data_IF_783569156553
#
_entry.id   IF_783569156553
#
_cell.length_a   1.000
_cell.length_b   1.000
_cell.length_c   1.000
_cell.angle_alpha   90.00
_cell.angle_beta   90.00
_cell.angle_gamma   90.00
#
_symmetry.space_group_name_H-M   'P 1'
#
loop_
_entity.id
_entity.type
_entity.pdbx_description
1 polymer ?
#
# COMPACT_ATOMS: atom_id res chain seq x y z
N UNK A 1 -8.97 -7.94 -3.16
CA UNK A 1 -7.59 -7.19 -2.76
C UNK A 1 -7.57 -6.63 -4.49
N UNK A 2 -6.97 -5.56 -4.58
CA UNK A 2 -6.83 -4.88 -5.65
C UNK A 2 -4.87 -4.56 -5.11
N UNK A 3 -4.20 -4.70 -6.64
CA UNK A 3 -2.35 -4.20 -6.60
C UNK A 3 -2.35 -3.33 -7.29
N UNK A 4 -1.70 -2.24 -7.57
CA UNK A 4 -1.57 -1.86 -8.82
C UNK A 4 -0.02 -0.75 -8.19
N UNK A 5 0.82 -0.31 -9.54
CA UNK A 5 1.73 0.33 -9.34
C UNK A 5 1.76 1.66 -9.28
N UNK A 6 0.84 2.22 -9.97
CA UNK A 6 0.69 3.90 -9.45
C UNK A 6 -1.22 3.92 -8.98
N UNK A 7 -1.22 4.89 -8.19
CA UNK A 7 -2.04 4.96 -7.59
C UNK A 7 -3.05 5.74 -8.05
N UNK A 8 -2.89 6.53 -9.42
CA UNK A 8 -3.83 6.98 -9.60
C UNK A 8 -4.64 5.59 -10.63
N UNK A 9 -4.34 4.91 -10.79
CA UNK A 9 -4.77 3.44 -11.50
C UNK A 9 -6.12 3.38 -11.07
N UNK A 10 -6.17 3.24 -9.39
CA UNK A 10 -6.81 3.00 -8.32
C UNK A 10 -8.40 4.02 -8.74
N UNK A 11 -8.11 5.04 -9.66
CA UNK A 11 -9.47 5.62 -10.18
C UNK A 11 -9.95 5.12 -11.05
N UNK A 12 -9.50 4.41 -11.66
CA UNK A 12 -10.54 3.27 -12.59
C UNK A 12 -11.15 2.13 -11.92
N UNK A 13 -11.43 1.87 -10.46
CA UNK A 13 -11.55 0.89 -9.90
C UNK A 13 -12.75 1.22 -9.01
N UNK A 14 -14.24 0.58 -8.47
CA UNK A 14 -14.85 0.55 -7.79
C UNK A 14 -14.18 0.69 -6.12
N UNK A 15 -13.62 1.01 -5.61
CA UNK A 15 -12.56 0.33 -4.14
C UNK A 15 -13.79 0.10 -3.18
N UNK A 16 -15.40 0.13 -3.22
CA UNK A 16 -15.55 -0.07 -2.24
C UNK A 16 -16.08 -2.22 -2.44
N UNK A 17 -15.84 -2.05 -3.56
CA UNK A 17 -15.88 -3.72 -4.03
C UNK A 17 -14.41 -4.39 -2.87
N UNK A 18 -13.73 -3.78 -2.91
CA UNK A 18 -12.25 -4.22 -1.99
C UNK A 18 -12.34 -3.70 -0.70
N UNK A 19 -11.67 -4.72 0.27
CA UNK A 19 -10.95 -4.20 1.77
C UNK A 19 -9.72 -3.84 1.70
N UNK A 20 -8.93 -3.98 0.46
CA UNK A 20 -7.53 -4.10 0.92
C UNK A 20 -7.10 -2.96 -0.60
N UNK A 21 -6.30 -2.38 -1.03
CA UNK A 21 -5.70 -1.55 -1.95
C UNK A 21 -4.42 -1.35 -1.75
N UNK A 22 -3.40 -1.78 -2.82
CA UNK A 22 -2.15 -1.86 -2.35
C UNK A 22 -1.34 -0.80 -3.98
N UNK A 23 -0.44 -0.42 -3.45
CA UNK A 23 -0.11 0.73 -4.70
C UNK A 23 1.67 0.98 -3.88
N UNK A 24 2.46 1.00 -5.33
CA UNK A 24 3.73 1.80 -5.27
C UNK A 24 4.03 3.10 -5.59
N UNK A 25 4.85 3.35 -6.50
CA UNK A 25 4.96 4.10 -7.35
C UNK A 25 5.46 5.71 -6.23
N UNK A 26 4.93 6.03 -5.55
CA UNK A 26 5.03 7.46 -5.07
C UNK A 26 6.62 7.24 -3.99
N UNK A 27 6.96 5.95 -4.03
CA UNK A 27 8.53 5.77 -3.30
C UNK A 27 7.90 6.27 -1.34
N UNK A 28 7.04 6.43 -1.26
CA UNK A 28 6.42 7.21 0.46
C UNK A 28 5.48 6.14 0.81
N UNK A 29 5.49 5.63 2.21
CA UNK A 29 4.23 5.02 3.04
C UNK A 29 3.49 5.41 2.98
N UNK A 30 2.35 4.32 2.64
CA UNK A 30 0.98 5.06 2.91
C UNK A 30 -0.10 4.10 3.44
N UNK A 31 -0.51 4.29 4.69
CA UNK A 31 -1.38 3.71 5.04
C UNK A 31 -2.85 4.54 5.95
N UNK A 32 -4.45 4.20 4.74
CA UNK A 32 -5.21 5.20 5.54
C UNK A 32 -6.79 3.71 4.81
N UNK A 33 -7.45 4.41 5.24
CA UNK A 33 -8.90 3.98 5.26
C UNK A 33 -9.19 4.79 4.70
N UNK A 34 -10.19 4.36 3.29
CA UNK A 34 -11.15 5.67 2.78
C UNK A 34 -12.53 4.70 2.64
N UNK A 35 -13.40 4.76 3.11
CA UNK A 35 -14.81 4.01 3.10
C UNK A 35 -14.33 2.59 3.38
N UNK A 36 -13.96 2.19 4.30
CA UNK A 36 -14.16 0.99 4.91
C UNK A 36 -12.94 0.02 3.83
N UNK A 37 -11.99 0.59 3.21
CA UNK A 37 -10.72 0.10 1.96
C UNK A 37 -9.75 0.60 2.41
N UNK A 38 -8.88 -0.27 2.84
CA UNK A 38 -7.62 0.12 3.44
C UNK A 38 -6.19 0.22 2.28
N UNK A 39 -5.97 1.51 2.02
CA UNK A 39 -5.21 1.31 1.42
C UNK A 39 -3.45 1.81 1.57
N UNK A 40 -3.08 0.70 1.24
CA UNK A 40 -1.61 0.57 1.84
C UNK A 40 -0.40 0.64 0.60
N UNK A 41 0.79 1.42 0.61
CA UNK A 41 2.58 1.27 0.40
C UNK A 41 2.94 1.35 1.35
N UNK A 42 3.28 0.55 1.46
CA UNK A 42 4.68 0.06 2.25
C UNK A 42 6.17 1.35 1.96
N UNK A 43 6.22 1.76 1.06
CA UNK A 43 7.08 2.67 1.05
C UNK A 43 8.25 1.84 -0.03
N UNK A 44 9.36 2.81 -0.07
CA UNK A 44 10.26 2.36 -1.14
C UNK A 44 11.42 1.22 -0.73
N UNK A 45 11.63 0.17 -1.41
CA UNK A 45 12.54 -1.25 -0.89
C UNK A 45 13.33 -0.76 -1.71
N UNK A 46 14.06 -0.23 -2.58
CA UNK A 46 15.31 0.08 -3.25
C UNK A 46 16.19 1.21 -2.36
N UNK A 47 15.59 1.91 -1.64
CA UNK A 47 16.03 3.59 -0.64
C UNK A 47 16.66 3.99 -1.75
N UNK A 48 16.23 4.14 -2.78
CA UNK A 48 16.46 5.30 -4.13
C UNK A 48 16.30 6.92 -3.44
N UNK A 49 15.01 7.22 -3.48
CA UNK A 49 14.29 8.36 -2.82
C UNK A 49 14.43 9.15 -1.67
N UNK A 50 13.85 8.36 -0.16
CA UNK A 50 13.65 7.94 0.97
C UNK A 50 15.37 7.98 1.99
N UNK A 51 15.76 6.78 1.19
CA UNK A 51 17.15 6.61 1.83
C UNK A 51 16.84 5.24 2.80
N UNK A 52 15.64 4.94 3.09
CA UNK A 52 15.39 3.80 3.18
C UNK A 52 14.61 2.73 2.73
N UNK A 53 15.50 1.28 2.64
CA UNK A 53 14.68 0.46 2.53
C UNK A 53 13.35 -0.35 3.10
N UNK A 54 12.01 -0.50 2.71
CA UNK A 54 11.21 -0.72 3.48
C UNK A 54 10.05 -2.18 2.59
N UNK A 55 10.26 -3.36 3.17
CA UNK A 55 8.85 -4.13 2.78
C UNK A 55 7.93 -3.83 3.96
N UNK A 56 6.91 -4.71 2.85
CA UNK A 56 5.54 -4.33 4.33
C UNK A 56 4.87 -6.03 4.29
N UNK A 57 4.31 -6.14 5.32
CA UNK A 57 3.42 -7.79 5.23
C UNK A 57 2.36 -7.01 5.87
N UNK A 58 1.05 -8.29 5.53
CA UNK A 58 -0.11 -7.84 5.91
C UNK A 58 -0.74 -9.04 6.03
N UNK A 59 -1.35 -9.47 7.04
CA UNK A 59 -2.21 -10.26 7.38
C UNK A 59 -3.66 -10.38 6.91
N UNK A 60 -3.72 -10.66 5.90
CA UNK A 60 -5.44 -10.75 5.12
C UNK A 60 -6.67 -10.80 6.00
N UNK A 61 -6.36 -12.08 7.05
CA UNK A 61 -7.42 -12.05 8.14
C UNK A 61 -7.90 -10.86 8.89
N UNK A 62 -6.66 -10.62 9.68
CA UNK A 62 -7.18 -9.68 10.61
C UNK A 62 -6.76 -8.15 9.94
N UNK A 63 -6.35 -7.86 9.00
CA UNK A 63 -5.63 -6.57 8.58
C UNK A 63 -4.59 -5.96 9.05
N UNK A 64 -3.89 -6.78 9.83
CA UNK A 64 -2.55 -5.73 10.51
C UNK A 64 -1.56 -5.64 9.89
N UNK A 65 -1.02 -4.97 9.90
CA UNK A 65 0.46 -4.32 8.75
C UNK A 65 1.42 -4.18 9.62
N UNK A 66 3.05 -4.23 9.31
CA UNK A 66 3.98 -4.38 9.79
C UNK A 66 4.82 -4.33 8.16
N UNK A 67 5.70 -3.42 8.83
CA UNK A 67 7.05 -2.44 7.82
C UNK A 67 8.41 -3.13 8.51
N UNK A 68 8.90 -3.79 8.05
CA UNK A 68 10.35 -4.25 7.79
C UNK A 68 10.98 -3.10 7.15
N UNK A 69 12.38 -2.58 7.99
CA UNK A 69 12.76 -1.67 7.14
C UNK A 69 14.54 -3.03 7.15
N UNK A 70 15.23 -2.33 6.44
CA UNK A 70 16.44 -2.66 6.42
C UNK A 70 17.42 -2.51 5.32
#
# INVERSE_FOLDING_TARGET
MIVVHDPLQLNEYDLSEYHLAIHGHTHRYRMETINSTLIFNPGECAGHMTGFNAVGVIDLQSMDTEIIKF
#
